data_IF_939451850584
#
_entry.id   IF_939451850584
#
_cell.length_a   1.000
_cell.length_b   1.000
_cell.length_c   1.000
_cell.angle_alpha   90.00
_cell.angle_beta   90.00
_cell.angle_gamma   90.00
#
_symmetry.space_group_name_H-M   'P 1'
#
loop_
_entity.id
_entity.type
_entity.pdbx_description
1 polymer ?
#
# COMPACT_ATOMS: atom_id res chain seq x y z
N UNK A 1 7.98 3.12 40.51
CA UNK A 1 7.73 2.10 39.52
C UNK A 1 6.52 2.25 38.84
N UNK A 2 6.30 2.92 37.66
CA UNK A 2 5.39 3.04 36.69
C UNK A 2 5.19 1.60 36.67
N UNK A 3 3.86 0.86 36.75
CA UNK A 3 3.19 -0.35 36.03
C UNK A 3 3.19 -0.16 34.49
N UNK A 4 3.74 -1.17 33.45
CA UNK A 4 3.81 -0.96 32.45
C UNK A 4 2.17 -1.99 32.02
N UNK A 5 1.06 -0.88 31.76
CA UNK A 5 -0.26 -1.35 31.28
C UNK A 5 0.43 -2.19 29.69
N UNK A 6 0.37 -3.54 30.05
CA UNK A 6 0.27 -4.18 28.39
C UNK A 6 -1.02 -3.39 27.59
N UNK A 7 -0.79 -2.81 26.61
CA UNK A 7 -2.04 -1.95 25.94
C UNK A 7 -2.18 -3.59 24.78
N UNK A 8 -2.83 -4.50 24.85
CA UNK A 8 -3.72 -4.99 24.01
C UNK A 8 -3.89 -4.61 22.62
N UNK A 9 -3.17 -4.74 21.60
CA UNK A 9 -3.57 -4.71 20.80
C UNK A 9 -4.68 -5.24 19.90
N UNK A 10 -5.74 -4.87 20.17
CA UNK A 10 -7.31 -5.58 19.94
C UNK A 10 -6.77 -5.60 17.86
N UNK A 11 -6.37 -6.51 17.38
CA UNK A 11 -6.24 -6.80 16.21
C UNK A 11 -7.29 -7.71 15.75
N UNK A 12 -8.90 -6.66 15.22
CA UNK A 12 -9.79 -7.35 14.27
C UNK A 12 -9.62 -8.45 13.17
N UNK A 13 -9.70 -9.65 12.99
CA UNK A 13 -9.92 -10.40 11.94
C UNK A 13 -10.41 -9.71 10.76
N UNK A 14 -9.38 -9.09 9.98
CA UNK A 14 -9.92 -8.43 8.59
C UNK A 14 -10.72 -8.66 8.02
N UNK A 15 -11.18 -10.47 7.98
CA UNK A 15 -12.00 -11.24 7.25
C UNK A 15 -13.40 -11.22 7.67
N UNK A 16 -13.33 -10.96 9.11
CA UNK A 16 -14.53 -10.60 10.25
C UNK A 16 -14.85 -9.70 10.17
N UNK A 17 -13.72 -9.05 10.14
CA UNK A 17 -14.72 -7.30 10.06
C UNK A 17 -15.46 -6.62 9.58
N UNK A 18 -15.53 -7.01 8.11
CA UNK A 18 -16.65 -6.75 7.09
C UNK A 18 -18.28 -7.31 7.06
N UNK A 19 -18.18 -7.93 8.11
CA UNK A 19 -19.45 -9.14 8.10
C UNK A 19 -19.46 -10.07 9.15
N UNK A 20 -19.13 -9.21 10.35
CA UNK A 20 -19.70 -9.97 11.96
C UNK A 20 -19.72 -8.45 12.98
N UNK A 21 -20.74 -8.37 13.37
CA UNK A 21 -20.72 -7.71 14.28
C UNK A 21 -19.56 -7.19 15.23
N UNK A 22 -19.31 -5.90 15.66
CA UNK A 22 -18.03 -5.79 16.13
C UNK A 22 -17.84 -6.26 17.80
N UNK A 23 -18.84 -6.15 18.79
CA UNK A 23 -19.24 -7.41 19.70
C UNK A 23 -18.48 -8.76 19.61
N UNK A 24 -19.01 -9.27 18.42
CA UNK A 24 -18.33 -10.88 18.13
C UNK A 24 -17.02 -10.86 17.78
N UNK A 25 -16.43 -9.75 17.62
CA UNK A 25 -15.18 -9.85 17.10
C UNK A 25 -14.07 -9.43 18.18
N UNK A 26 -13.94 -10.50 18.49
CA UNK A 26 -12.15 -11.05 19.57
C UNK A 26 -11.10 -10.97 18.94
N UNK A 27 -9.74 -10.48 19.14
CA UNK A 27 -8.75 -10.47 19.23
C UNK A 27 -7.59 -9.97 19.75
N UNK A 28 -6.42 -10.13 20.47
CA UNK A 28 -5.73 -9.78 20.60
C UNK A 28 -4.28 -10.41 19.57
N UNK A 29 -3.38 -9.25 19.04
CA UNK A 29 -2.69 -8.94 17.88
C UNK A 29 -1.60 -10.63 18.21
N UNK A 30 -1.15 -10.71 19.31
CA UNK A 30 -0.77 -12.75 19.64
C UNK A 30 -1.65 -13.41 19.71
N UNK A 31 -3.07 -13.54 19.96
CA UNK A 31 -3.73 -14.03 20.53
C UNK A 31 -4.07 -14.53 19.38
N UNK A 32 -4.51 -13.53 18.05
CA UNK A 32 -4.71 -14.09 16.64
C UNK A 32 -3.88 -14.47 15.94
N UNK A 33 -3.00 -15.16 16.22
CA UNK A 33 -2.12 -16.49 15.50
C UNK A 33 -2.17 -17.50 16.39
N UNK A 34 -2.19 -17.45 17.10
CA UNK A 34 -2.54 -18.52 18.08
C UNK A 34 -3.90 -19.53 17.86
N UNK A 35 -4.85 -18.30 17.78
CA UNK A 35 -6.08 -18.84 17.87
C UNK A 35 -6.63 -19.10 15.71
N UNK A 36 -5.68 -18.88 15.23
CA UNK A 36 -5.71 -18.99 13.89
C UNK A 36 -6.14 -20.36 13.18
N UNK A 37 -6.08 -21.43 13.78
CA UNK A 37 -5.71 -22.79 13.34
C UNK A 37 -7.27 -23.16 13.89
N UNK A 38 -7.91 -22.43 15.25
CA UNK A 38 -9.45 -23.03 15.25
C UNK A 38 -10.65 -21.23 14.96
N UNK A 39 -10.02 -20.48 14.87
CA UNK A 39 -10.49 -19.57 14.21
C UNK A 39 -11.02 -19.39 12.72
N UNK A 40 -9.79 -19.73 11.91
CA UNK A 40 -9.48 -20.49 10.65
C UNK A 40 -10.89 -20.77 10.04
N UNK A 41 -11.56 -22.18 10.90
CA UNK A 41 -12.85 -22.99 10.50
C UNK A 41 -14.09 -21.86 10.88
N UNK A 42 -13.95 -20.86 11.49
CA UNK A 42 -15.06 -20.55 11.89
C UNK A 42 -15.13 -18.89 10.93
N UNK A 43 -13.99 -18.29 10.90
CA UNK A 43 -13.68 -17.10 9.76
C UNK A 43 -14.48 -17.59 8.51
N UNK A 44 -15.43 -17.43 8.27
CA UNK A 44 -16.43 -17.62 7.44
C UNK A 44 -17.44 -16.49 6.53
N UNK A 45 -17.10 -15.99 5.84
CA UNK A 45 -18.33 -14.91 5.23
C UNK A 45 -19.66 -15.65 5.89
N UNK A 46 -20.48 -14.04 6.06
CA UNK A 46 -22.14 -14.61 6.06
C UNK A 46 -22.67 -15.31 5.55
N UNK A 47 -22.50 -15.98 4.66
CA UNK A 47 -22.92 -17.47 3.51
C UNK A 47 -22.07 -18.53 3.79
N UNK A 48 -21.10 -18.82 4.98
CA UNK A 48 -20.51 -19.91 5.48
C UNK A 48 -19.88 -20.44 3.79
N UNK A 49 -19.51 -19.20 3.21
CA UNK A 49 -18.38 -20.00 2.20
C UNK A 49 -16.63 -19.31 3.12
N UNK A 50 -15.87 -19.86 2.48
CA UNK A 50 -14.47 -19.75 3.01
C UNK A 50 -14.07 -18.19 3.18
N UNK A 51 -13.84 -17.48 4.28
CA UNK A 51 -13.84 -15.93 3.86
C UNK A 51 -12.46 -15.76 2.63
N UNK A 52 -12.66 -14.89 1.73
CA UNK A 52 -11.81 -14.66 0.09
C UNK A 52 -10.72 -14.45 1.23
N UNK A 53 -9.22 -15.10 -0.28
CA UNK A 53 -8.18 -14.74 0.33
C UNK A 53 -7.83 -12.89 -0.12
N UNK A 54 -7.06 -12.03 0.86
CA UNK A 54 -6.85 -11.40 0.87
C UNK A 54 -6.51 -11.03 -0.97
N UNK A 55 -6.13 -9.50 -1.06
CA UNK A 55 -5.85 -9.15 -3.00
C UNK A 55 -4.78 -9.37 -2.50
N UNK A 56 -3.65 -10.00 -3.67
CA UNK A 56 -2.34 -9.94 -3.11
C UNK A 56 -1.60 -9.17 -2.70
N UNK A 57 -1.84 -7.73 -3.85
CA UNK A 57 -1.51 -6.58 -3.87
C UNK A 57 -1.49 -5.90 -2.16
N UNK A 58 -2.77 -6.21 -1.56
CA UNK A 58 -2.71 -5.39 -0.72
C UNK A 58 -1.49 -6.29 0.89
N UNK A 59 -1.42 -7.75 0.59
CA UNK A 59 -0.80 -8.21 1.14
C UNK A 59 0.64 -7.88 0.67
N UNK A 60 1.26 -7.51 -0.28
CA UNK A 60 2.72 -6.40 -0.51
C UNK A 60 2.90 -5.33 -0.04
N UNK A 61 1.57 -4.59 -0.23
CA UNK A 61 1.17 -3.69 0.31
C UNK A 61 1.65 -3.32 2.05
N UNK A 62 1.05 -4.09 2.90
CA UNK A 62 1.53 -4.09 4.33
C UNK A 62 2.58 -5.10 4.92
N UNK A 63 3.73 -5.43 3.62
CA UNK A 63 5.18 -5.37 3.58
C UNK A 63 5.68 -3.54 3.46
N UNK A 64 5.25 -3.51 2.44
CA UNK A 64 6.05 -2.04 2.19
C UNK A 64 6.27 -1.07 3.29
N UNK A 65 4.96 -1.21 4.21
CA UNK A 65 4.85 -0.18 4.99
C UNK A 65 5.86 -0.29 5.88
N UNK A 66 6.48 -1.63 6.21
CA UNK A 66 7.60 -1.36 7.31
C UNK A 66 8.81 -1.65 6.42
N UNK A 67 8.98 -1.70 5.24
CA UNK A 67 10.38 -1.29 4.22
C UNK A 67 10.61 0.42 4.34
N UNK A 68 11.25 1.10 4.57
CA UNK A 68 11.83 2.17 4.74
C UNK A 68 12.22 2.54 3.76
N UNK A 69 13.24 2.05 2.77
CA UNK A 69 13.90 2.15 1.48
C UNK A 69 12.74 2.34 0.36
N UNK A 70 11.66 1.56 0.46
CA UNK A 70 10.53 1.60 -0.03
C UNK A 70 9.39 2.70 -0.06
N UNK A 71 9.22 3.18 1.27
CA UNK A 71 8.21 3.37 1.56
C UNK A 71 9.10 5.61 1.31
N UNK A 72 10.14 5.56 1.40
CA UNK A 72 10.74 7.02 0.98
C UNK A 72 10.33 7.50 -0.30
N UNK A 73 10.24 6.46 -1.08
CA UNK A 73 9.88 6.95 -2.33
C UNK A 73 8.48 7.02 -2.96
N UNK A 74 7.23 6.34 -1.82
CA UNK A 74 6.06 6.67 -1.65
C UNK A 74 6.36 7.99 -1.24
N UNK A 75 7.04 8.31 -0.20
CA UNK A 75 6.66 9.81 1.08
C UNK A 75 6.56 10.87 -0.50
N UNK A 76 7.48 10.67 -1.32
CA UNK A 76 7.50 11.61 -2.10
C UNK A 76 6.34 11.83 -3.42
N UNK A 77 5.38 10.12 -2.92
CA UNK A 77 3.79 10.63 -4.21
C UNK A 77 3.13 10.92 -3.54
N UNK A 78 3.46 10.64 -2.38
CA UNK A 78 2.37 11.36 -1.13
C UNK A 78 2.50 12.83 -1.02
N UNK A 79 3.49 13.54 -0.68
CA UNK A 79 4.11 15.09 -0.95
C UNK A 79 3.18 15.63 -2.28
N UNK A 80 3.13 15.13 -3.37
CA UNK A 80 3.02 15.23 -4.66
C UNK A 80 1.01 15.00 -4.84
N UNK A 81 0.65 14.15 -4.18
CA UNK A 81 -1.08 13.69 -4.62
C UNK A 81 -1.38 14.76 -3.58
N UNK A 82 -0.90 15.28 -2.48
CA UNK A 82 -1.75 16.35 -1.82
C UNK A 82 -1.41 17.65 -1.80
N UNK A 83 -0.08 17.48 -2.80
CA UNK A 83 0.22 18.76 -3.03
C UNK A 83 0.92 19.90 -1.73
N UNK A 84 1.47 19.28 -0.84
CA UNK A 84 1.67 19.88 0.29
C UNK A 84 2.66 20.99 0.15
N UNK A 85 3.21 21.40 -0.71
CA UNK A 85 4.19 22.17 -1.10
C UNK A 85 3.55 23.80 -1.55
N UNK A 86 2.62 23.32 -1.69
CA UNK A 86 1.48 25.09 -1.75
C UNK A 86 0.21 24.77 -0.76
N UNK A 87 -0.48 23.64 0.16
CA UNK A 87 -1.49 23.11 0.83
C UNK A 87 -0.86 22.73 1.67
N UNK A 88 -0.02 22.82 2.94
CA UNK A 88 0.41 21.96 3.74
C UNK A 88 -0.62 21.78 4.89
N UNK A 89 -2.24 22.40 4.88
CA UNK A 89 -3.06 22.12 5.83
C UNK A 89 -4.26 20.64 5.08
N UNK A 90 -3.72 20.25 3.65
CA UNK A 90 -4.08 19.21 3.47
C UNK A 90 -4.07 17.82 4.17
N UNK A 91 -2.62 18.05 4.94
CA UNK A 91 -2.47 16.65 5.74
C UNK A 91 -3.47 16.13 6.83
N UNK A 92 -3.88 17.48 7.30
CA UNK A 92 -4.94 17.44 8.72
C UNK A 92 -6.75 16.88 7.84
N UNK A 93 -6.22 17.49 6.54
CA UNK A 93 -8.01 17.37 6.31
C UNK A 93 -8.37 16.59 5.02
N UNK A 94 -7.33 15.76 4.61
CA UNK A 94 -7.18 14.75 3.51
C UNK A 94 -6.27 13.25 4.16
N UNK A 95 -6.64 12.34 3.08
CA UNK A 95 -5.70 11.41 3.26
C UNK A 95 -5.93 10.78 1.68
N UNK A 96 -4.98 9.89 1.56
CA UNK A 96 -4.03 9.71 -0.15
C UNK A 96 -4.88 8.19 0.16
N UNK A 97 -5.58 7.92 -1.37
CA UNK A 97 -6.09 6.66 -1.57
C UNK A 97 -5.10 6.16 -2.78
N UNK A 98 -3.84 5.45 -2.65
CA UNK A 98 -3.13 4.51 -3.41
C UNK A 98 -3.78 3.35 -3.33
N UNK A 99 -4.04 3.26 -4.85
CA UNK A 99 -4.40 2.22 -5.58
C UNK A 99 -3.40 1.37 -6.15
N UNK A 100 -3.31 -0.12 -5.83
CA UNK A 100 -2.49 -1.02 -6.13
C UNK A 100 -2.88 -2.35 -7.13
N UNK A 101 -1.77 -2.75 -7.63
CA UNK A 101 -2.43 -3.94 -8.50
C UNK A 101 -1.04 -5.18 -8.77
N UNK A 102 -1.33 -6.42 -9.15
CA UNK A 102 -0.14 -6.94 -9.28
C UNK A 102 -0.25 -7.70 -10.59
N UNK A 103 0.82 -7.15 -11.59
CA UNK A 103 0.55 -7.46 -13.15
C UNK A 103 1.98 -8.42 -13.22
N UNK A 104 2.02 -9.12 -14.20
CA UNK A 104 2.89 -10.38 -14.64
C UNK A 104 3.93 -9.59 -15.01
N UNK A 105 4.92 -9.56 -15.01
CA UNK A 105 6.58 -9.11 -15.01
C UNK A 105 6.90 -9.50 -16.49
N UNK A 106 6.82 -11.14 -16.58
CA UNK A 106 7.43 -12.09 -17.75
C UNK A 106 6.27 -11.83 -19.74
N UNK A 107 7.12 -10.19 -19.67
CA UNK A 107 6.60 -10.23 -21.30
C UNK A 107 7.30 -11.05 -21.93
N UNK A 108 8.30 -11.97 -22.01
CA UNK A 108 8.20 -13.18 -22.88
C UNK A 108 7.65 -14.10 -22.59
N UNK A 109 7.03 -14.65 -21.49
CA UNK A 109 5.81 -15.99 -21.13
C UNK A 109 4.76 -14.84 -22.32
N UNK A 110 4.41 -13.89 -21.92
CA UNK A 110 3.28 -13.16 -22.77
C UNK A 110 3.61 -13.24 -23.68
N UNK A 111 4.65 -12.80 -24.83
CA UNK A 111 4.98 -12.69 -25.71
C UNK A 111 5.03 -14.34 -26.86
N UNK A 112 5.50 -15.44 -25.63
CA UNK A 112 5.74 -16.41 -26.88
C UNK A 112 4.41 -17.00 -26.56
N UNK A 113 2.84 -16.91 -25.69
CA UNK A 113 1.86 -17.12 -25.88
C UNK A 113 1.01 -16.71 -26.76
N UNK A 114 1.42 -15.49 -27.01
CA UNK A 114 0.48 -14.61 -27.77
C UNK A 114 1.02 -15.19 -29.24
N UNK A 115 2.84 -15.61 -29.74
CA UNK A 115 3.13 -16.24 -30.69
C UNK A 115 2.25 -17.65 -31.28
N UNK A 116 1.64 -18.41 -29.99
CA UNK A 116 1.23 -20.01 -30.16
C UNK A 116 -0.20 -18.87 -30.83
N UNK A 117 -0.92 -18.34 -30.31
CA UNK A 117 -2.44 -17.51 -30.54
C UNK A 117 -2.55 -17.44 -32.53
N UNK A 118 -1.00 -16.52 -32.72
CA UNK A 118 -0.77 -15.83 -34.06
C UNK A 118 -0.89 -17.00 -35.20
N UNK A 119 -0.34 -18.46 -34.34
CA UNK A 119 0.18 -19.66 -35.48
C UNK A 119 -0.97 -20.13 -35.21
N UNK A 120 -2.09 -19.78 -34.75
CA UNK A 120 -3.15 -20.88 -34.73
C UNK A 120 -2.87 -22.18 -33.50
N UNK A 121 -1.96 -22.26 -33.04
CA UNK A 121 -2.08 -23.21 -32.23
C UNK A 121 -2.26 -22.67 -30.39
N UNK A 122 -2.02 -23.88 -29.60
CA UNK A 122 -2.81 -23.71 -28.60
C UNK A 122 -1.22 -23.51 -27.50
N UNK A 123 -1.34 -22.45 -26.68
CA UNK A 123 -0.20 -22.23 -25.61
C UNK A 123 0.20 -23.50 -24.49
N UNK A 124 1.16 -23.69 -24.73
CA UNK A 124 1.57 -24.79 -23.64
C UNK A 124 0.59 -24.14 -21.70
N UNK A 125 0.06 -25.02 -20.94
CA UNK A 125 -0.28 -24.60 -19.89
C UNK A 125 0.85 -24.03 -18.82
N UNK A 126 0.24 -22.68 -18.27
CA UNK A 126 0.91 -21.68 -17.43
C UNK A 126 1.15 -22.63 -16.31
N UNK A 127 2.64 -22.29 -15.63
CA UNK A 127 3.10 -22.88 -14.01
C UNK A 127 1.63 -22.62 -12.99
N UNK A 128 1.36 -23.36 -11.95
CA UNK A 128 0.87 -23.04 -11.03
C UNK A 128 0.72 -21.84 -10.66
N UNK A 129 2.24 -21.35 -10.43
CA UNK A 129 2.20 -20.08 -9.94
C UNK A 129 2.59 -19.12 -11.10
N UNK A 130 2.87 -18.21 -11.36
CA UNK A 130 2.86 -17.27 -12.09
C UNK A 130 3.84 -16.00 -11.23
N UNK A 131 4.86 -15.20 -11.63
CA UNK A 131 5.14 -14.04 -11.39
C UNK A 131 4.80 -13.24 -11.12
N UNK A 132 4.73 -12.32 -10.27
CA UNK A 132 3.31 -11.14 -10.50
C UNK A 132 4.05 -9.96 -9.55
N UNK A 133 4.44 -8.55 -10.36
CA UNK A 133 5.05 -7.39 -9.55
C UNK A 133 3.97 -6.72 -8.62
N UNK A 134 4.22 -5.98 -8.20
CA UNK A 134 3.20 -5.07 -7.17
C UNK A 134 4.05 -3.43 -7.96
N UNK A 135 2.23 -2.97 -8.79
CA UNK A 135 2.37 -1.70 -9.38
C UNK A 135 1.54 -0.74 -8.78
N UNK A 136 2.02 0.74 -8.48
CA UNK A 136 1.05 1.30 -8.13
C UNK A 136 0.12 1.68 -8.97
N UNK A 137 -1.11 2.03 -9.10
CA UNK A 137 -1.49 2.61 -10.49
C UNK A 137 -1.86 4.08 -10.58
N UNK A 138 -2.95 4.47 -9.07
CA UNK A 138 -3.15 5.95 -8.70
C UNK A 138 -2.85 6.09 -7.78
N UNK A 139 -2.70 7.72 -7.53
CA UNK A 139 -2.91 8.05 -6.03
C UNK A 139 -3.81 9.15 -6.23
N UNK A 140 -5.06 9.13 -5.04
CA UNK A 140 -6.16 10.27 -5.02
C UNK A 140 -6.01 10.74 -3.74
N UNK A 141 -6.56 11.98 -3.85
CA UNK A 141 -7.67 12.50 -1.95
C UNK A 141 -8.31 12.22 -1.82
N UNK A 142 -8.39 11.83 -0.64
CA UNK A 142 -10.03 11.10 -0.03
C UNK A 142 -10.47 12.13 1.00
N UNK A 143 -11.37 13.28 0.67
CA UNK A 143 -11.69 14.41 2.41
C UNK A 143 -11.77 13.66 3.27
N UNK A 144 -11.40 13.93 4.28
CA UNK A 144 -11.66 14.09 5.50
C UNK A 144 -12.88 13.34 6.01
N UNK A 145 -14.39 13.43 5.84
CA UNK A 145 -15.19 13.26 5.81
C UNK A 145 -15.81 11.42 5.92
N UNK A 146 -14.99 11.42 4.74
CA UNK A 146 -14.85 9.78 4.16
C UNK A 146 -13.29 8.88 4.99
N UNK A 147 -12.71 9.93 5.58
CA UNK A 147 -11.66 8.86 5.83
C UNK A 147 -12.29 8.31 6.97
N UNK A 148 -12.10 6.68 7.05
CA UNK A 148 -12.36 5.28 7.65
C UNK A 148 -11.62 5.61 9.30
N UNK A 149 -12.90 5.96 10.70
CA UNK A 149 -11.67 6.10 11.93
C UNK A 149 -10.40 5.74 12.64
N UNK A 150 -10.07 4.03 11.71
CA UNK A 150 -9.40 3.54 11.98
C UNK A 150 -7.76 4.18 11.66
N UNK A 151 -7.86 4.85 10.85
CA UNK A 151 -6.59 6.02 10.17
C UNK A 151 -6.90 6.88 10.82
N UNK A 152 -6.95 7.36 11.44
CA UNK A 152 -7.39 8.66 12.39
C UNK A 152 -6.22 7.89 13.62
N UNK A 153 -7.01 7.27 14.24
CA UNK A 153 -6.84 6.34 15.18
C UNK A 153 -5.02 5.66 14.68
N UNK A 154 -4.73 5.28 13.55
CA UNK A 154 -3.26 5.17 13.64
C UNK A 154 -2.71 6.38 13.16
N UNK A 155 -2.79 7.49 12.81
CA UNK A 155 -2.26 8.79 12.80
C UNK A 155 -1.78 8.99 14.32
N UNK A 156 -3.01 9.56 15.03
CA UNK A 156 -2.69 10.09 16.40
C UNK A 156 -1.33 9.53 17.06
N UNK A 157 -1.76 7.43 17.02
CA UNK A 157 -0.69 6.99 17.48
C UNK A 157 0.41 7.14 17.11
N UNK A 158 0.93 7.26 15.70
CA UNK A 158 2.03 7.69 14.89
C UNK A 158 2.86 8.93 15.46
N UNK A 159 1.78 10.03 15.78
CA UNK A 159 2.17 11.48 16.36
C UNK A 159 2.72 10.92 17.59
N UNK A 160 1.77 10.44 18.52
CA UNK A 160 2.26 9.57 20.15
C UNK A 160 3.63 9.48 19.70
N UNK A 161 3.82 8.44 19.06
CA UNK A 161 4.89 7.38 19.33
C UNK A 161 6.36 8.57 18.58
N UNK A 162 6.00 9.43 17.80
CA UNK A 162 7.47 10.51 17.50
C UNK A 162 7.55 11.43 18.04
N UNK A 163 6.54 11.23 19.48
CA UNK A 163 6.53 13.08 20.09
C UNK A 163 7.30 12.10 21.62
N UNK A 164 7.30 11.02 21.64
CA UNK A 164 8.05 10.20 22.69
C UNK A 164 8.80 10.41 22.55
N UNK A 165 9.22 9.46 21.07
CA UNK A 165 11.01 9.49 21.25
C UNK A 165 11.55 10.82 20.54
N UNK A 166 10.89 12.07 21.12
CA UNK A 166 11.63 13.40 20.59
C UNK A 166 11.88 13.64 19.20
N UNK A 167 10.68 13.24 18.09
CA UNK A 167 11.35 12.84 16.66
C UNK A 167 10.54 14.30 15.93
N UNK A 168 9.44 14.72 17.07
CA UNK A 168 8.33 15.21 16.25
C UNK A 168 7.68 16.46 17.45
N UNK A 169 8.12 17.62 16.94
CA UNK A 169 8.31 18.69 18.27
C UNK A 169 7.24 19.54 18.30
N UNK A 170 6.56 20.23 19.11
CA UNK A 170 5.69 21.50 18.62
C UNK A 170 6.44 22.35 17.80
N UNK A 171 5.61 23.02 16.41
CA UNK A 171 5.86 23.89 15.52
C UNK A 171 6.84 23.54 14.42
N UNK A 172 7.58 22.16 14.42
CA UNK A 172 8.82 22.09 13.55
C UNK A 172 8.21 21.73 12.26
N UNK A 173 7.43 21.68 11.85
CA UNK A 173 6.37 21.57 10.75
C UNK A 173 6.16 20.80 10.21
N UNK A 174 6.66 19.53 10.56
CA UNK A 174 6.50 18.29 9.91
C UNK A 174 5.14 17.67 10.04
N UNK A 175 4.51 17.13 9.07
CA UNK A 175 3.13 16.69 8.38
C UNK A 175 2.65 15.24 8.65
N UNK A 176 1.93 14.68 8.85
CA UNK A 176 1.17 13.22 9.15
C UNK A 176 0.22 12.92 8.41
N UNK A 177 0.67 12.81 6.96
CA UNK A 177 0.33 11.93 6.24
C UNK A 177 -0.55 10.71 6.33
N UNK A 178 -1.76 10.73 5.77
CA UNK A 178 -2.67 9.55 6.01
C UNK A 178 -2.81 8.54 4.91
N UNK A 179 -2.69 7.40 4.54
CA UNK A 179 -2.66 6.87 3.66
C UNK A 179 -3.48 5.24 3.13
N UNK A 180 -4.14 5.46 2.62
CA UNK A 180 -5.18 3.99 1.95
C UNK A 180 -4.85 3.58 1.08
N UNK A 181 -4.36 2.05 1.08
CA UNK A 181 -3.88 1.11 -0.35
C UNK A 181 -5.21 0.30 0.00
N UNK A 182 -5.34 0.26 -1.83
CA UNK A 182 -6.79 -0.14 -2.15
C UNK A 182 -6.17 -1.36 -3.63
N UNK A 183 -6.74 -2.24 -3.68
CA UNK A 183 -6.46 -3.22 -4.46
C UNK A 183 -7.20 -3.15 -6.05
N UNK A 184 -7.05 -2.56 -6.54
CA UNK A 184 -7.47 -2.57 -8.28
C UNK A 184 -9.09 -3.11 -8.35
N UNK A 185 -9.64 -3.06 -8.57
CA UNK A 185 -11.17 -4.02 -8.83
C UNK A 185 -11.71 -5.01 -7.99
N UNK A 186 -11.15 -4.85 -6.77
CA UNK A 186 -11.73 -5.21 -5.45
C UNK A 186 -12.30 -4.16 -4.48
N UNK A 187 -13.55 -4.07 -4.30
CA UNK A 187 -14.06 -3.56 -2.60
C UNK A 187 -14.02 -4.22 -1.83
N UNK A 188 -13.10 -3.65 -0.54
CA UNK A 188 -12.92 -4.33 0.66
C UNK A 188 -12.15 -4.82 1.15
N UNK A 189 -11.15 -4.84 0.80
CA UNK A 189 -9.47 -4.68 1.37
C UNK A 189 -8.71 -3.53 1.19
N UNK A 190 -8.21 -3.08 2.14
CA UNK A 190 -7.78 -1.88 2.41
C UNK A 190 -6.24 -2.32 3.60
N UNK A 191 -4.83 -1.60 3.31
CA UNK A 191 -4.31 -1.41 4.14
C UNK A 191 -4.05 0.17 4.58
N UNK A 192 -3.65 0.40 6.22
CA UNK A 192 -3.90 1.50 6.76
C UNK A 192 -2.59 2.00 6.38
N UNK A 193 -1.90 2.82 6.36
CA UNK A 193 -0.14 3.67 7.72
C UNK A 193 -1.09 5.58 7.22
N UNK A 194 -0.26 5.90 8.12
CA UNK A 194 0.62 7.01 8.64
C UNK A 194 2.14 7.15 8.45
N UNK A 195 2.04 8.38 8.45
CA UNK A 195 3.47 8.75 7.72
C UNK A 195 3.89 10.18 7.88
N UNK A 196 5.07 10.35 8.61
CA UNK A 196 5.71 11.67 9.02
C UNK A 196 6.33 12.28 7.79
N UNK A 197 6.05 13.31 7.13
CA UNK A 197 6.52 13.95 6.14
C UNK A 197 7.13 14.79 6.68
N UNK A 198 8.56 15.30 6.96
CA UNK A 198 9.46 16.65 7.59
C UNK A 198 9.82 17.35 6.44
N UNK A 199 9.77 18.70 6.60
CA UNK A 199 9.99 19.79 5.38
C UNK A 199 10.76 19.47 4.52
N UNK A 200 11.72 19.04 4.82
CA UNK A 200 12.77 18.61 3.99
C UNK A 200 12.50 17.51 2.57
N UNK A 201 11.71 16.82 2.95
CA UNK A 201 11.20 15.94 1.65
C UNK A 201 9.80 16.81 0.87
N UNK A 202 9.48 17.53 2.01
CA UNK A 202 8.62 18.37 0.65
C UNK A 202 9.17 19.24 -0.41
N UNK A 203 10.30 19.64 -0.05
CA UNK A 203 10.99 21.41 -0.31
C UNK A 203 12.00 20.16 -1.59
N UNK A 204 12.46 19.01 -1.14
CA UNK A 204 12.95 18.30 -2.36
C UNK A 204 12.25 17.87 -3.05
N UNK A 205 11.08 17.14 -3.49
CA UNK A 205 9.65 16.65 -4.29
C UNK A 205 9.46 18.22 -5.18
N UNK A 206 9.36 19.39 -4.07
CA UNK A 206 9.40 20.38 -4.79
C UNK A 206 9.67 20.70 -6.16
N UNK A 207 11.17 20.49 -5.77
CA UNK A 207 12.57 20.51 -7.10
C UNK A 207 12.28 19.33 -7.90
N UNK A 208 11.84 18.34 -7.98
CA UNK A 208 11.75 17.45 -8.77
C UNK A 208 11.22 17.91 -10.18
N UNK A 209 11.92 17.16 -10.88
CA UNK A 209 11.56 17.73 -12.85
C UNK A 209 10.61 16.52 -13.38
N UNK A 210 10.06 16.79 -14.46
CA UNK A 210 9.49 15.42 -15.29
C UNK A 210 10.41 14.81 -15.76
N UNK A 211 10.77 13.71 -15.67
CA UNK A 211 11.40 12.95 -16.35
C UNK A 211 10.97 13.05 -18.11
N UNK A 212 12.38 12.89 -18.97
CA UNK A 212 12.06 12.79 -20.65
C UNK A 212 11.93 11.64 -20.80
N UNK A 213 10.30 11.08 -21.38
CA UNK A 213 10.47 9.20 -21.15
C UNK A 213 11.28 8.63 -22.28
N UNK A 214 11.58 9.62 -23.18
CA UNK A 214 11.24 9.84 -24.91
C UNK A 214 13.28 9.62 -25.07
N UNK A 215 13.84 10.11 -24.26
CA UNK A 215 15.43 10.92 -24.06
C UNK A 215 15.83 11.02 -23.11
N UNK A 216 17.19 11.79 -23.07
CA UNK A 216 17.91 11.53 -21.73
C UNK A 216 17.44 13.00 -20.93
N UNK A 217 17.47 13.01 -19.76
CA UNK A 217 17.26 14.23 -19.31
C UNK A 217 16.06 14.52 -18.59
N UNK A 218 15.98 15.57 -17.68
CA UNK A 218 14.40 16.00 -17.26
C UNK A 218 14.33 17.37 -18.30
N UNK A 219 12.93 17.40 -18.08
CA UNK A 219 11.91 18.55 -18.90
C UNK A 219 11.89 19.97 -17.84
N UNK A 220 11.82 20.67 -17.97
CA UNK A 220 11.59 22.01 -17.26
C UNK A 220 10.33 22.44 -16.35
N UNK A 221 9.23 21.32 -16.58
CA UNK A 221 8.20 21.01 -15.85
C UNK A 221 8.05 20.60 -14.83
N UNK A 222 7.49 20.85 -13.59
CA UNK A 222 7.11 20.12 -12.52
C UNK A 222 6.87 18.81 -12.49
N UNK A 223 7.63 17.67 -11.90
CA UNK A 223 7.16 16.38 -11.63
C UNK A 223 5.41 16.01 -11.23
N UNK A 224 4.69 15.58 -12.08
CA UNK A 224 3.21 15.13 -11.38
C UNK A 224 3.48 13.82 -10.53
N UNK A 225 1.82 13.94 -10.03
CA UNK A 225 1.98 12.57 -9.32
C UNK A 225 2.10 11.15 -9.72
N UNK A 226 1.35 11.48 -11.36
CA UNK A 226 1.06 10.31 -12.28
C UNK A 226 3.02 10.13 -12.85
N UNK A 227 3.77 10.95 -13.05
CA UNK A 227 4.69 10.43 -13.69
C UNK A 227 5.74 9.86 -12.57
N UNK A 228 5.78 10.56 -10.88
CA UNK A 228 6.08 9.67 -10.11
C UNK A 228 5.71 8.76 -9.96
N UNK A 229 4.84 8.05 -10.10
CA UNK A 229 4.26 6.40 -9.88
C UNK A 229 4.64 5.89 -11.17
N UNK A 230 4.71 6.33 -12.31
CA UNK A 230 5.56 5.83 -13.93
C UNK A 230 6.96 5.54 -13.33
N UNK A 231 7.23 6.27 -12.67
CA UNK A 231 9.04 6.34 -12.35
C UNK A 231 9.25 5.53 -11.34
N UNK A 232 8.28 5.09 -10.36
CA UNK A 232 8.43 4.32 -8.87
C UNK A 232 8.13 2.97 -9.99
N UNK A 233 7.18 2.86 -10.83
CA UNK A 233 6.89 1.14 -11.24
C UNK A 233 8.31 0.98 -12.09
N UNK A 234 8.74 1.93 -13.31
CA UNK A 234 9.94 1.38 -14.04
C UNK A 234 11.27 0.81 -13.03
N UNK A 235 11.45 1.78 -12.25
CA UNK A 235 12.40 1.54 -11.04
C UNK A 235 12.70 0.35 -9.94
N UNK A 236 11.11 -0.26 -9.88
CA UNK A 236 11.06 -1.51 -9.31
C UNK A 236 11.06 -2.49 -10.31
N UNK A 237 10.84 -2.53 -11.79
CA UNK A 237 11.15 -2.85 -12.68
C UNK A 237 13.18 -3.09 -12.91
N UNK A 238 13.45 -2.30 -13.19
CA UNK A 238 14.50 -1.78 -13.39
C UNK A 238 15.78 -2.59 -12.54
N UNK A 239 15.63 -1.98 -11.11
CA UNK A 239 16.37 -2.59 -10.09
C UNK A 239 16.23 -4.03 -9.83
N UNK A 240 17.47 -4.76 -9.44
CA UNK A 240 16.88 -6.07 -9.40
C UNK A 240 16.15 -6.90 -7.79
N UNK A 241 16.92 -6.33 -6.93
CA UNK A 241 17.20 -6.08 -5.70
C UNK A 241 15.21 -5.87 -4.99
N UNK A 242 14.71 -4.85 -5.62
CA UNK A 242 13.27 -4.21 -5.88
C UNK A 242 11.96 -5.29 -6.11
N UNK A 243 12.58 -5.65 -7.78
CA UNK A 243 11.74 -6.85 -8.23
C UNK A 243 12.16 -7.47 -7.17
N UNK A 244 12.91 -8.39 -6.74
CA UNK A 244 12.58 -9.34 -5.96
C UNK A 244 11.86 -9.29 -4.75
N UNK A 245 11.97 -8.12 -4.00
CA UNK A 245 11.26 -7.88 -3.08
C UNK A 245 9.58 -7.55 -3.26
N UNK A 246 9.14 -7.14 -4.13
CA UNK A 246 8.42 -6.68 -5.02
C UNK A 246 7.22 -7.53 -5.79
N UNK A 247 8.01 -8.56 -6.13
CA UNK A 247 7.60 -9.80 -7.01
C UNK A 247 7.27 -11.09 -6.19
N UNK A 248 5.46 -11.89 -6.38
CA UNK A 248 4.99 -12.34 -5.56
C UNK A 248 4.47 -13.32 -6.74
N UNK A 249 4.16 -15.11 -6.10
CA UNK A 249 4.01 -15.93 -6.68
C UNK A 249 2.67 -15.80 -6.44
N UNK A 250 1.92 -16.06 -7.73
CA UNK A 250 0.32 -15.85 -7.62
C UNK A 250 -0.10 -16.83 -8.33
N UNK A 251 -1.17 -17.92 -7.86
CA UNK A 251 -1.80 -18.99 -8.76
C UNK A 251 -2.49 -18.35 -9.75
N UNK A 252 -2.26 -19.07 -10.73
CA UNK A 252 -2.57 -19.08 -12.38
C UNK A 252 -4.48 -19.32 -11.75
N UNK A 253 -5.01 -20.26 -11.18
CA UNK A 253 -6.42 -19.82 -10.86
C UNK A 253 -7.12 -18.99 -9.82
N UNK A 254 -6.18 -18.17 -9.38
CA UNK A 254 -6.84 -17.08 -8.94
C UNK A 254 -6.66 -15.54 -9.62
N UNK A 255 -6.49 -15.76 -11.02
CA UNK A 255 -6.16 -14.66 -12.44
C UNK A 255 -6.82 -14.81 -12.67
#
# INVERSE_FOLDING_TARGET
>A
MASQRNVFHLFECSKCRANVPKENIKLCGGCQKADWKDHKLICRAADGTPAPSRPPAIKVAEKIIKDDEIMGEIDGILVKAMDLEHYPERADTHAVVLTCRVASVDTTMAMERLQYFISGREPPPLPPKVPKLFIIVKASLLPNASVPKTLDDIAEKTKETYREAGLLKPGSGESVVRAIWVAEGTTGAACYCARIIIPEVIEKVATWKKPNWEGEGYLDEPISTADMIKGYNLMVMATPELKKKLTIMVSTKDS
#
